data_IF_848613339047
#
_entry.id   IF_848613339047
#
_cell.length_a   1.000
_cell.length_b   1.000
_cell.length_c   1.000
_cell.angle_alpha   90.00
_cell.angle_beta   90.00
_cell.angle_gamma   90.00
#
_symmetry.space_group_name_H-M   'P 1'
#
loop_
_entity.id
_entity.type
_entity.pdbx_description
1 polymer ?
#
# COMPACT_ATOMS: atom_id res chain seq x y z
N UNK A 1 -6.80 12.99 -7.25
CA UNK A 1 -5.12 12.96 -7.09
C UNK A 1 -4.49 11.39 -6.63
N UNK A 2 -3.57 11.03 -7.20
CA UNK A 2 -3.20 9.62 -7.30
C UNK A 2 -3.56 8.77 -5.55
N UNK A 3 -2.69 9.13 -4.98
CA UNK A 3 -1.92 9.02 -3.72
C UNK A 3 -3.39 8.86 -2.94
N UNK A 4 -4.33 10.06 -2.82
CA UNK A 4 -5.47 10.10 -2.05
C UNK A 4 -6.39 8.51 -2.85
N UNK A 5 -6.46 8.51 -3.39
CA UNK A 5 -7.51 7.44 -4.32
C UNK A 5 -6.95 6.03 -3.98
N UNK A 6 -5.34 5.41 -3.72
CA UNK A 6 -5.16 4.63 -3.55
C UNK A 6 -4.82 4.49 -1.82
N UNK A 7 -4.45 5.56 -0.84
CA UNK A 7 -4.79 5.26 0.20
C UNK A 7 -6.30 4.77 1.13
N UNK A 8 -6.84 6.24 0.60
CA UNK A 8 -8.31 5.37 0.96
C UNK A 8 -8.93 4.20 0.29
N UNK A 9 -8.20 3.78 -0.81
CA UNK A 9 -9.11 2.15 -1.15
C UNK A 9 -7.66 1.27 -0.06
N UNK A 10 -7.02 1.47 -0.14
CA UNK A 10 -5.89 0.72 1.07
C UNK A 10 -6.23 0.69 2.39
N UNK A 11 -6.84 1.64 2.52
CA UNK A 11 -7.31 1.90 4.17
C UNK A 11 -8.61 1.46 4.53
N UNK A 12 -9.64 0.72 2.98
CA UNK A 12 -10.65 0.16 3.49
C UNK A 12 -11.05 -1.22 3.58
N UNK A 13 -9.64 -2.27 2.81
CA UNK A 13 -8.95 -3.34 3.27
C UNK A 13 -9.08 -3.88 4.15
N UNK A 14 -9.24 -4.14 4.75
CA UNK A 14 -9.69 -5.44 6.19
C UNK A 14 -9.11 -6.63 6.09
N UNK A 15 -8.02 -7.08 6.46
CA UNK A 15 -7.50 -8.37 6.60
C UNK A 15 -6.47 -8.62 5.48
N UNK A 16 -6.54 -7.55 4.73
CA UNK A 16 -5.83 -7.68 3.49
C UNK A 16 -4.47 -8.14 3.06
N UNK A 17 -4.17 -9.29 1.92
CA UNK A 17 -2.66 -9.56 1.57
C UNK A 17 -1.98 -8.36 1.08
N UNK A 18 -0.83 -8.67 0.95
CA UNK A 18 0.15 -8.27 0.28
C UNK A 18 -0.40 -7.77 -1.45
N UNK A 19 -0.92 -9.12 -1.76
CA UNK A 19 -1.63 -9.57 -3.16
C UNK A 19 -2.47 -8.79 -3.46
N UNK A 20 -3.78 -8.60 -2.45
CA UNK A 20 -4.63 -8.04 -2.61
C UNK A 20 -4.73 -6.50 -3.01
N UNK A 21 -4.24 -5.98 -2.01
CA UNK A 21 -3.34 -4.75 -1.82
C UNK A 21 -2.70 -4.17 -2.92
N UNK A 22 -1.67 -4.95 -3.46
CA UNK A 22 -1.34 -4.73 -5.48
C UNK A 22 -2.48 -4.71 -6.16
N UNK A 23 -3.20 -5.73 -6.33
CA UNK A 23 -3.97 -5.71 -7.18
C UNK A 23 -4.88 -4.53 -7.02
N UNK A 24 -5.33 -3.98 -5.89
CA UNK A 24 -6.06 -2.94 -5.50
C UNK A 24 -5.38 -1.52 -6.43
N UNK A 25 -4.09 -1.25 -5.72
CA UNK A 25 -3.49 -0.08 -6.29
C UNK A 25 -3.49 -0.59 -7.87
N UNK A 26 -3.01 -1.46 -8.22
CA UNK A 26 -3.07 -1.41 -10.17
C UNK A 26 -4.18 -1.09 -10.67
N UNK A 27 -5.74 -1.20 -10.33
CA UNK A 27 -6.81 -1.33 -10.78
C UNK A 27 -6.85 0.12 -10.98
N UNK A 28 -6.36 0.78 -9.70
CA UNK A 28 -6.56 2.63 -10.02
C UNK A 28 -5.88 2.84 -10.35
N UNK A 29 -4.26 3.18 -10.87
CA UNK A 29 -3.09 3.32 -11.92
C UNK A 29 -3.72 2.71 -12.82
N UNK A 30 -3.82 1.48 -13.48
CA UNK A 30 -4.80 1.21 -14.57
C UNK A 30 -6.06 1.90 -15.13
N UNK A 31 -6.88 1.94 -14.01
CA UNK A 31 -7.91 3.51 -14.59
C UNK A 31 -7.22 4.59 -14.50
N UNK A 32 -6.60 5.24 -13.69
CA UNK A 32 -6.30 6.53 -14.26
C UNK A 32 -5.33 6.77 -15.84
N UNK A 33 -4.28 5.93 -16.03
CA UNK A 33 -3.90 5.83 -17.34
C UNK A 33 -4.61 5.92 -18.55
N UNK A 34 -6.08 4.73 -17.98
CA UNK A 34 -6.90 4.65 -19.68
C UNK A 34 -7.93 5.96 -19.61
N UNK A 35 -8.37 6.20 -18.50
CA UNK A 35 -8.37 7.96 -18.41
C UNK A 35 -7.58 9.12 -19.00
N UNK A 36 -6.84 8.83 -19.12
CA UNK A 36 -5.38 10.00 -19.56
C UNK A 36 -5.41 11.09 -18.48
N UNK A 37 -5.31 10.62 -17.18
CA UNK A 37 -5.29 11.64 -16.57
C UNK A 37 -3.98 11.81 -15.61
N UNK A 38 -2.96 10.77 -16.41
CA UNK A 38 -1.81 10.96 -16.52
C UNK A 38 -0.58 11.57 -17.73
N UNK A 39 -1.78 11.92 -18.69
CA UNK A 39 -0.96 13.01 -20.12
C UNK A 39 0.09 14.04 -19.50
N UNK A 40 -0.49 14.40 -18.61
CA UNK A 40 0.59 15.82 -18.61
C UNK A 40 1.11 15.71 -17.25
N UNK A 41 1.75 14.38 -16.52
CA UNK A 41 2.67 14.23 -15.58
C UNK A 41 3.72 13.60 -16.75
N UNK A 42 4.86 13.58 -15.95
CA UNK A 42 6.17 13.08 -16.62
C UNK A 42 6.50 11.92 -16.16
N UNK A 43 5.23 10.99 -15.80
CA UNK A 43 4.96 9.19 -15.49
C UNK A 43 5.05 8.57 -16.37
N UNK A 44 5.85 7.60 -16.77
CA UNK A 44 5.71 6.69 -17.92
C UNK A 44 5.05 4.85 -17.23
N UNK A 45 4.23 4.36 -18.11
CA UNK A 45 3.89 2.89 -18.19
C UNK A 45 4.64 2.45 -16.98
N UNK A 46 5.99 2.23 -17.59
CA UNK A 46 6.99 1.40 -16.88
C UNK A 46 7.17 1.60 -15.15
N UNK A 47 7.24 3.10 -14.94
CA UNK A 47 7.27 3.81 -13.45
C UNK A 47 5.60 3.10 -12.74
N UNK A 48 4.42 2.87 -13.08
CA UNK A 48 3.44 2.56 -12.50
C UNK A 48 3.26 1.30 -11.79
N UNK A 49 4.48 0.15 -12.35
CA UNK A 49 4.84 -0.93 -11.39
C UNK A 49 5.35 -0.50 -10.21
N UNK A 50 6.36 0.51 -10.14
CA UNK A 50 6.91 0.62 -9.08
C UNK A 50 6.49 1.46 -7.84
N UNK A 51 5.52 2.34 -8.84
CA UNK A 51 4.37 3.24 -7.58
C UNK A 51 3.67 2.30 -7.01
N UNK A 52 3.26 1.14 -7.75
CA UNK A 52 2.18 0.38 -7.26
C UNK A 52 2.72 -0.06 -6.10
N UNK A 53 3.81 -0.84 -6.24
CA UNK A 53 4.79 -1.57 -5.02
C UNK A 53 5.43 -0.79 -3.80
N UNK A 54 5.33 0.61 -4.12
CA UNK A 54 5.73 1.57 -3.26
C UNK A 54 4.73 2.06 -2.36
N UNK A 55 3.31 1.90 -2.66
CA UNK A 55 2.32 2.34 -2.05
C UNK A 55 1.67 1.34 -1.03
N UNK A 56 1.92 0.02 -1.29
CA UNK A 56 1.98 -1.44 -0.56
C UNK A 56 2.85 -1.74 0.25
N UNK A 57 3.79 -1.13 -0.09
CA UNK A 57 5.11 -0.94 1.18
C UNK A 57 4.86 -0.28 1.76
N UNK A 58 4.59 0.80 1.41
CA UNK A 58 3.82 1.74 2.49
C UNK A 58 2.80 1.90 3.66
N UNK A 59 1.69 0.84 2.73
CA UNK A 59 1.00 0.48 3.51
C UNK A 59 0.70 -0.75 4.54
N UNK A 60 1.85 -1.50 4.03
CA UNK A 60 2.39 -2.93 4.83
C UNK A 60 2.87 -2.66 6.29
N UNK A 61 3.31 -1.61 6.42
CA UNK A 61 4.35 -0.92 7.25
C UNK A 61 3.35 -0.17 8.42
N UNK A 62 1.84 0.56 8.34
CA UNK A 62 0.91 0.38 8.64
C UNK A 62 0.12 -0.10 9.13
N UNK A 63 -0.07 -1.29 8.26
CA UNK A 63 -1.66 -2.40 8.72
C UNK A 63 -1.20 -3.63 9.15
N UNK A 64 0.32 -3.75 9.25
CA UNK A 64 0.66 -5.03 10.15
C UNK A 64 1.69 -4.39 11.92
N UNK A 65 0.25 -4.69 12.24
CA UNK A 65 0.76 -4.01 13.92
C UNK A 65 2.37 -4.21 14.22
N UNK A 66 2.92 -3.33 14.65
CA UNK A 66 4.40 -3.37 15.68
C UNK A 66 3.93 -4.33 16.55
N UNK A 67 4.97 -5.55 16.47
CA UNK A 67 5.08 -6.61 17.30
C UNK A 67 4.72 -6.07 18.54
N UNK A 68 4.11 -6.31 19.48
CA UNK A 68 4.14 -6.41 20.96
C UNK A 68 5.47 -6.72 21.32
N UNK A 69 6.07 -6.40 22.63
CA UNK A 69 7.51 -6.69 22.86
C UNK A 69 7.09 -7.87 23.33
N UNK A 70 7.51 -9.05 23.32
CA UNK A 70 6.89 -9.91 24.40
C UNK A 70 7.14 -10.07 25.78
N UNK A 71 6.24 -10.30 26.66
CA UNK A 71 6.34 -10.11 28.05
C UNK A 71 6.67 -10.57 28.80
N UNK A 72 7.78 -11.91 28.03
CA UNK A 72 8.22 -13.33 28.89
C UNK A 72 9.64 -12.39 29.08
N UNK A 73 10.19 -11.36 29.02
CA UNK A 73 11.47 -10.73 29.32
C UNK A 73 11.30 -9.45 30.58
N UNK A 74 10.46 -9.85 31.37
CA UNK A 74 10.48 -9.02 32.70
C UNK A 74 9.95 -10.14 33.57
N UNK A 75 9.59 -10.85 33.26
CA UNK A 75 9.76 -12.25 34.83
C UNK A 75 11.24 -12.41 35.54
N UNK A 76 11.83 -11.51 36.13
CA UNK A 76 12.95 -11.81 36.69
C UNK A 76 12.78 -12.75 37.55
N UNK A 77 12.64 -13.98 37.89
CA UNK A 77 12.47 -15.41 38.93
C UNK A 77 13.54 -15.09 39.89
N UNK A 78 12.89 -14.50 41.38
CA UNK A 78 14.16 -15.27 42.79
C UNK A 78 13.80 -16.11 42.62
#
# INVERSE_FOLDING_TARGET
>A
MLADSCEAALRSLKDASYDDALNMVNKILRARWQDGQLRESSLTRAEMGKIAEIFVQVWQQYHHKRIAYPKAALTNNP
#
